data_IF_906457837214
#
_entry.id   IF_906457837214
#
_cell.length_a   1.000
_cell.length_b   1.000
_cell.length_c   1.000
_cell.angle_alpha   90.00
_cell.angle_beta   90.00
_cell.angle_gamma   90.00
#
_symmetry.space_group_name_H-M   'P 1'
#
loop_
_entity.id
_entity.type
_entity.pdbx_description
1 polymer ?
#
# COMPACT_ATOMS: atom_id res chain seq x y z
N UNK A 1 3.87 -16.90 -13.02
CA UNK A 1 4.56 -16.55 -14.36
C UNK A 1 6.21 -16.23 -13.73
N UNK A 2 6.53 -16.65 -13.04
CA UNK A 2 8.13 -15.68 -12.36
C UNK A 2 9.27 -16.95 -12.94
N UNK A 3 8.94 -17.30 -13.74
CA UNK A 3 10.19 -18.46 -14.38
C UNK A 3 10.66 -17.46 -15.99
N UNK A 4 11.76 -16.57 -15.30
CA UNK A 4 12.60 -16.45 -16.57
C UNK A 4 12.68 -14.34 -16.95
N UNK A 5 12.25 -14.11 -15.30
CA UNK A 5 12.30 -12.67 -15.43
C UNK A 5 13.45 -12.52 -14.08
N UNK A 6 13.89 -11.13 -14.05
CA UNK A 6 15.09 -10.65 -13.25
C UNK A 6 14.13 -9.69 -12.52
N UNK A 7 15.13 -9.17 -11.01
CA UNK A 7 14.53 -8.46 -10.09
C UNK A 7 14.40 -7.02 -10.69
N UNK A 8 13.59 -6.57 -10.35
CA UNK A 8 13.87 -4.63 -10.50
C UNK A 8 14.65 -4.17 -9.64
N UNK A 9 15.65 -3.51 -10.05
CA UNK A 9 16.66 -2.43 -9.21
C UNK A 9 16.42 -1.00 -9.29
N UNK A 10 16.86 0.04 -8.36
CA UNK A 10 16.72 1.11 -8.31
C UNK A 10 17.36 1.98 -9.65
N UNK A 11 17.98 1.13 -10.48
CA UNK A 11 18.48 1.88 -11.94
C UNK A 11 17.76 1.58 -12.80
N UNK A 12 16.54 0.72 -12.45
CA UNK A 12 15.47 0.20 -13.74
C UNK A 12 14.40 1.31 -13.98
N UNK A 13 14.41 1.96 -12.75
CA UNK A 13 13.51 2.87 -12.72
C UNK A 13 13.06 4.22 -13.61
N UNK A 14 14.54 5.11 -13.83
CA UNK A 14 14.34 5.49 -14.75
C UNK A 14 13.57 5.76 -16.33
N UNK A 15 14.32 4.65 -16.57
CA UNK A 15 13.45 4.54 -17.94
C UNK A 15 12.23 4.00 -17.49
N UNK A 16 11.68 3.52 -17.00
CA UNK A 16 10.24 3.22 -16.29
C UNK A 16 9.35 4.20 -16.72
N UNK A 17 9.51 5.03 -15.48
CA UNK A 17 9.15 6.19 -15.07
C UNK A 17 9.25 7.15 -16.25
N UNK A 18 10.19 7.01 -17.08
CA UNK A 18 10.31 7.81 -18.23
C UNK A 18 9.16 7.23 -19.39
N UNK A 19 8.89 6.34 -19.19
CA UNK A 19 7.94 5.55 -20.13
C UNK A 19 6.27 5.86 -19.66
N UNK A 20 6.21 5.71 -18.30
CA UNK A 20 4.94 6.11 -17.64
C UNK A 20 4.59 6.79 -17.78
N UNK A 21 5.28 8.31 -18.62
CA UNK A 21 5.35 9.61 -18.38
C UNK A 21 4.60 9.63 -20.02
N UNK A 22 4.69 9.13 -20.98
CA UNK A 22 3.78 8.95 -22.34
C UNK A 22 2.39 8.79 -22.34
N UNK A 23 2.63 8.33 -21.12
CA UNK A 23 1.21 7.57 -20.51
C UNK A 23 -0.05 9.00 -20.31
N UNK A 24 -1.52 9.37 -21.44
CA UNK A 24 -2.11 10.67 -21.43
C UNK A 24 -2.44 10.39 -20.09
N UNK A 25 -3.05 9.31 -18.80
CA UNK A 25 -3.05 9.23 -17.63
C UNK A 25 -1.77 8.99 -16.87
N UNK A 26 -1.44 9.49 -15.98
CA UNK A 26 0.07 9.53 -15.21
C UNK A 26 -0.91 8.16 -14.10
N UNK A 27 0.29 6.91 -14.27
CA UNK A 27 -0.17 5.69 -13.90
C UNK A 27 -0.01 6.21 -12.61
N UNK A 28 -0.18 5.21 -11.30
CA UNK A 28 0.05 5.15 -9.67
C UNK A 28 0.83 3.78 -9.40
N UNK A 29 1.97 4.17 -8.70
CA UNK A 29 2.85 2.98 -8.04
C UNK A 29 1.75 2.80 -7.11
N UNK A 30 1.66 1.25 -7.23
CA UNK A 30 0.60 0.43 -6.19
C UNK A 30 1.11 -0.66 -5.46
N UNK A 31 0.63 -1.46 -5.20
CA UNK A 31 0.70 -3.00 -5.09
C UNK A 31 1.86 -2.85 -3.61
N UNK A 32 3.22 -3.97 -3.71
CA UNK A 32 3.73 -4.01 -2.85
C UNK A 32 4.92 -3.17 -3.48
N UNK A 33 5.10 -2.61 -4.25
CA UNK A 33 5.75 -1.87 -4.37
C UNK A 33 5.42 -0.09 -3.91
N UNK A 34 4.60 -0.21 -3.65
CA UNK A 34 4.22 1.64 -3.27
C UNK A 34 4.59 1.40 -1.68
N UNK A 35 4.53 0.02 -0.75
CA UNK A 35 4.91 0.01 0.47
C UNK A 35 6.24 0.21 0.36
N UNK A 36 6.61 -0.56 -0.56
CA UNK A 36 8.95 -0.41 -0.85
C UNK A 36 9.38 0.71 -0.54
N UNK A 37 8.54 1.40 -1.79
CA UNK A 37 8.93 3.19 -1.95
C UNK A 37 8.96 3.55 -0.48
N UNK A 38 7.70 3.86 0.40
CA UNK A 38 7.43 4.35 1.64
C UNK A 38 8.52 4.23 2.71
N UNK A 39 8.52 3.02 2.82
CA UNK A 39 9.44 2.29 3.71
C UNK A 39 11.12 3.04 3.45
N UNK A 40 11.59 2.79 1.87
CA UNK A 40 12.31 3.63 1.77
C UNK A 40 13.02 5.03 2.11
N UNK A 41 11.57 6.01 1.56
CA UNK A 41 11.31 7.19 1.94
C UNK A 41 11.52 7.86 3.40
N UNK A 42 11.07 6.85 4.31
CA UNK A 42 10.80 6.73 5.32
C UNK A 42 11.99 6.57 6.45
N UNK A 43 12.98 5.79 5.80
CA UNK A 43 14.59 4.83 6.22
C UNK A 43 13.76 4.16 7.42
N UNK A 44 12.55 3.36 7.07
CA UNK A 44 12.01 2.54 8.67
C UNK A 44 12.69 1.52 8.10
N UNK A 45 13.29 0.93 9.20
CA UNK A 45 14.04 -0.70 9.62
C UNK A 45 13.21 -1.40 9.22
N UNK A 46 13.48 -2.47 8.83
CA UNK A 46 12.81 -3.60 7.87
C UNK A 46 13.58 -4.79 9.06
N UNK A 47 13.07 -5.48 9.28
CA UNK A 47 13.68 -6.79 9.76
C UNK A 47 14.62 -7.38 8.91
N UNK A 48 15.66 -8.25 8.93
CA UNK A 48 16.05 -9.28 8.33
C UNK A 48 15.49 -10.38 7.50
N UNK A 49 14.69 -9.82 6.54
CA UNK A 49 13.90 -10.98 5.64
C UNK A 49 14.92 -11.60 5.06
N UNK A 50 14.76 -13.20 4.79
CA UNK A 50 15.25 -13.82 3.24
C UNK A 50 15.46 -13.11 2.35
N UNK A 51 14.63 -11.97 1.88
CA UNK A 51 14.43 -11.83 0.46
C UNK A 51 14.48 -10.36 0.14
N UNK A 52 15.96 -9.95 -0.57
CA UNK A 52 16.41 -8.23 -0.81
C UNK A 52 14.79 -7.70 -1.38
N UNK A 53 14.88 -6.26 -0.88
CA UNK A 53 13.83 -5.27 -1.01
C UNK A 53 12.98 -5.02 -2.54
N UNK A 54 13.73 -5.69 -3.51
CA UNK A 54 13.29 -5.63 -4.84
C UNK A 54 12.59 -7.20 -5.29
N UNK A 55 11.23 -5.98 -5.76
CA UNK A 55 9.74 -7.12 -6.25
C UNK A 55 10.69 -7.63 -7.56
N UNK A 56 10.41 -8.49 -7.88
CA UNK A 56 10.41 -9.28 -9.30
C UNK A 56 9.37 -7.99 -10.75
N UNK A 57 8.55 -8.05 -9.65
CA UNK A 57 7.38 -6.98 -10.37
C UNK A 57 7.13 -5.43 -9.87
N UNK A 58 7.25 -4.74 -10.93
CA UNK A 58 6.70 -3.42 -10.69
C UNK A 58 4.82 -3.71 -10.88
N UNK A 59 4.00 -3.12 -10.02
CA UNK A 59 2.49 -2.64 -9.85
C UNK A 59 2.01 -1.40 -10.19
N UNK A 60 1.29 -0.78 -11.61
CA UNK A 60 0.84 0.10 -11.62
C UNK A 60 -0.75 0.47 -11.39
N UNK A 61 -1.34 1.30 -11.02
CA UNK A 61 -2.67 1.27 -11.30
C UNK A 61 -3.05 2.42 -12.74
N UNK A 62 -2.87 1.71 -13.26
CA UNK A 62 -2.91 2.27 -15.01
C UNK A 62 -3.99 1.44 -16.25
N UNK A 63 -4.38 2.29 -17.29
CA UNK A 63 -5.29 1.72 -18.12
C UNK A 63 -4.88 0.46 -19.16
N UNK A 64 -5.45 -0.41 -19.85
CA UNK A 64 -4.96 -0.96 -21.10
C UNK A 64 -4.32 -0.27 -22.35
N UNK A 65 -4.76 0.76 -22.35
CA UNK A 65 -4.40 2.25 -23.04
C UNK A 65 -2.80 2.08 -22.64
N UNK A 66 -2.37 2.57 -21.59
CA UNK A 66 -1.47 3.55 -21.11
C UNK A 66 -0.68 2.38 -21.07
N UNK A 67 -0.87 1.06 -20.57
CA UNK A 67 0.07 -0.35 -20.91
C UNK A 67 0.52 -0.32 -22.80
N UNK A 68 -0.09 -0.15 -23.22
CA UNK A 68 0.31 -0.37 -25.00
C UNK A 68 1.36 0.92 -25.05
N UNK A 69 0.71 2.15 -24.58
CA UNK A 69 1.70 3.49 -24.65
C UNK A 69 3.65 3.06 -23.98
N UNK A 70 2.63 2.47 -22.87
CA UNK A 70 4.36 2.01 -22.40
C UNK A 70 5.04 1.05 -22.61
N UNK A 71 4.48 -0.24 -23.47
CA UNK A 71 5.20 -1.42 -24.15
C UNK A 71 6.07 -0.85 -25.49
N UNK A 72 5.20 0.14 -26.25
CA UNK A 72 5.82 0.96 -27.53
C UNK A 72 7.34 1.40 -27.00
N UNK A 73 7.18 2.59 -25.94
CA UNK A 73 8.13 2.81 -25.53
C UNK A 73 9.16 2.14 -25.20
N UNK A 74 9.21 1.14 -24.13
CA UNK A 74 10.21 0.17 -23.98
C UNK A 74 10.99 -0.64 -24.70
N UNK A 75 9.55 -0.38 -25.59
CA UNK A 75 10.39 -1.38 -26.93
C UNK A 75 9.84 -2.92 -26.72
N UNK A 76 8.83 -3.09 -25.36
CA UNK A 76 8.57 -4.58 -24.88
C UNK A 76 7.66 -4.87 -25.48
N UNK A 77 6.77 -6.31 -25.01
CA UNK A 77 6.04 -7.08 -25.31
C UNK A 77 4.71 -6.92 -24.43
N UNK A 78 3.70 -6.86 -25.17
CA UNK A 78 2.39 -6.65 -24.29
C UNK A 78 1.71 -8.06 -24.40
N UNK A 79 1.22 -8.50 -22.72
CA UNK A 79 0.34 -9.52 -22.87
C UNK A 79 -0.56 -9.08 -21.90
N UNK A 80 -2.14 -8.87 -22.45
CA UNK A 80 -3.54 -9.01 -22.09
C UNK A 80 -4.10 -10.13 -21.77
N UNK A 81 -4.30 -9.91 -20.30
CA UNK A 81 -4.87 -11.08 -19.55
C UNK A 81 -6.26 -11.39 -20.54
N UNK A 82 -7.17 -12.77 -20.61
CA UNK A 82 -7.74 -12.89 -21.32
C UNK A 82 -9.13 -12.91 -20.40
N UNK A 83 -10.57 -12.82 -20.85
CA UNK A 83 -11.54 -12.59 -19.83
C UNK A 83 -11.75 -13.74 -19.28
N UNK A 84 -11.27 -14.89 -18.98
CA UNK A 84 -11.14 -15.96 -18.43
C UNK A 84 -9.84 -15.89 -17.15
N UNK A 85 -8.90 -15.06 -17.28
CA UNK A 85 -7.88 -15.07 -16.02
C UNK A 85 -9.07 -14.37 -15.53
N UNK A 86 -9.16 -14.89 -14.36
CA UNK A 86 -9.57 -13.99 -13.24
C UNK A 86 -8.75 -13.16 -12.13
N UNK A 87 -7.92 -12.06 -13.16
CA UNK A 87 -6.46 -11.45 -12.53
C UNK A 87 -7.14 -10.15 -12.68
N UNK A 88 -6.79 -9.12 -11.58
CA UNK A 88 -7.22 -7.59 -11.67
C UNK A 88 -5.93 -6.98 -12.58
N UNK A 89 -5.34 -7.99 -12.99
CA UNK A 89 -4.61 -7.25 -13.85
C UNK A 89 -5.28 -6.62 -15.04
N UNK A 90 -5.36 -5.09 -16.10
CA UNK A 90 -5.39 -5.32 -17.23
C UNK A 90 -4.89 -5.38 -18.29
N UNK A 91 -3.03 -5.61 -18.04
CA UNK A 91 -2.03 -5.78 -18.91
C UNK A 91 -0.66 -6.01 -18.46
N UNK A 92 0.31 -7.20 -18.86
CA UNK A 92 1.56 -7.30 -18.32
C UNK A 92 2.23 -6.78 -19.59
N UNK A 93 3.05 -5.59 -19.27
CA UNK A 93 3.98 -5.17 -20.17
C UNK A 93 5.75 -6.13 -19.42
N UNK A 94 6.13 -7.34 -20.39
CA UNK A 94 7.45 -7.26 -20.74
C UNK A 94 8.54 -6.37 -21.34
N UNK A 95 10.06 -6.33 -20.85
CA UNK A 95 10.56 -5.97 -21.38
C UNK A 95 12.34 -6.01 -21.14
N UNK A 96 12.82 -5.24 -22.29
CA UNK A 96 14.94 -6.18 -22.05
C UNK A 96 15.45 -4.53 -21.17
N UNK A 97 16.10 -4.36 -20.24
CA UNK A 97 16.84 -3.56 -19.74
C UNK A 97 17.93 -3.40 -20.44
N UNK A 98 18.55 -2.19 -20.48
CA UNK A 98 20.06 -2.05 -21.28
C UNK A 98 20.80 -3.07 -20.89
N UNK A 99 21.11 -3.52 -19.81
CA UNK A 99 22.23 -4.61 -19.44
C UNK A 99 21.51 -6.15 -19.88
N UNK A 100 20.45 -6.05 -20.24
CA UNK A 100 20.07 -7.18 -21.14
C UNK A 100 19.02 -8.32 -19.94
N UNK A 101 19.29 -7.40 -18.93
CA UNK A 101 17.78 -8.18 -17.81
C UNK A 101 16.67 -8.28 -18.58
N UNK A 102 15.37 -9.55 -18.32
CA UNK A 102 14.25 -9.29 -18.58
C UNK A 102 13.40 -8.86 -17.52
N UNK A 103 12.52 -7.68 -17.36
CA UNK A 103 11.65 -6.77 -16.60
C UNK A 103 10.38 -7.19 -17.21
N UNK A 104 9.59 -6.75 -16.34
CA UNK A 104 8.02 -7.14 -15.67
C UNK A 104 7.15 -5.91 -15.03
N UNK A 105 5.96 -5.11 -15.73
CA UNK A 105 5.26 -4.73 -14.85
C UNK A 105 4.24 -5.03 -15.39
N UNK A 106 3.65 -5.03 -14.09
CA UNK A 106 1.64 -5.22 -13.55
C UNK A 106 1.26 -3.95 -13.73
N UNK A 107 0.05 -4.01 -14.89
CA UNK A 107 -1.00 -2.94 -14.88
C UNK A 107 -1.84 -3.43 -13.93
N UNK A 108 -2.39 -2.34 -13.06
CA UNK A 108 -3.75 -2.61 -12.45
C UNK A 108 -4.49 -2.15 -12.67
N UNK A 109 -5.89 -2.85 -13.15
CA UNK A 109 -7.35 -2.47 -13.15
C UNK A 109 -7.65 -1.93 -12.13
N UNK A 110 -7.65 -2.63 -11.08
CA UNK A 110 -8.28 -2.84 -9.66
C UNK A 110 -7.47 -3.01 -8.39
N UNK A 111 -7.63 -2.92 -7.15
CA UNK A 111 -6.65 -2.92 -6.06
C UNK A 111 -8.11 -4.00 -5.23
N UNK A 112 -8.12 -4.78 -4.15
CA UNK A 112 -8.60 -5.25 -3.29
C UNK A 112 -9.04 -4.45 -2.23
N UNK A 113 -10.01 -4.07 -2.03
CA UNK A 113 -10.80 -3.43 -1.01
C UNK A 113 -10.29 -1.77 -1.39
N UNK A 114 -10.04 -1.27 -2.67
CA UNK A 114 -10.09 -0.03 -2.87
C UNK A 114 -10.38 0.09 -4.06
N UNK A 115 -11.02 1.51 -4.48
CA UNK A 115 -12.03 2.01 -5.67
C UNK A 115 -10.68 2.90 -6.42
N UNK A 116 -10.88 2.78 -7.78
CA UNK A 116 -10.23 3.70 -8.68
C UNK A 116 -10.43 5.17 -8.38
N UNK A 117 -11.16 5.61 -7.65
CA UNK A 117 -11.32 6.93 -7.47
C UNK A 117 -10.93 7.41 -6.07
N UNK A 118 -11.08 6.69 -4.92
CA UNK A 118 -9.82 6.83 -4.33
C UNK A 118 -8.08 7.14 -4.04
N UNK A 119 -8.09 5.96 -5.17
CA UNK A 119 -6.68 5.81 -5.41
C UNK A 119 -6.27 6.98 -5.91
N UNK A 120 -7.31 7.15 -7.21
CA UNK A 120 -6.67 8.78 -8.21
C UNK A 120 -6.34 10.23 -7.57
N UNK A 121 -7.63 10.29 -6.55
CA UNK A 121 -7.82 11.18 -5.62
C UNK A 121 -6.89 11.51 -4.68
N UNK A 122 -6.29 10.61 -4.03
CA UNK A 122 -5.90 10.95 -3.09
C UNK A 122 -3.79 10.64 -3.31
N UNK A 123 -3.95 10.10 -4.40
CA UNK A 123 -2.09 9.68 -4.93
C UNK A 123 -1.26 10.89 -4.35
N UNK A 124 -0.15 10.84 -3.93
CA UNK A 124 0.88 11.22 -3.59
C UNK A 124 1.48 11.55 -4.51
N UNK A 125 1.70 13.21 -5.24
CA UNK A 125 2.50 13.37 -6.33
C UNK A 125 3.91 14.05 -5.84
N UNK A 126 5.28 13.60 -6.29
CA UNK A 126 6.22 13.78 -6.30
C UNK A 126 6.78 14.24 -7.16
N UNK A 127 7.83 15.29 -7.27
CA UNK A 127 8.87 15.76 -8.51
C UNK A 127 9.91 15.09 -7.76
N UNK A 128 10.58 13.87 -8.39
CA UNK A 128 12.17 12.99 -8.52
C UNK A 128 13.31 13.43 -9.47
N UNK A 129 14.08 14.42 -8.97
CA UNK A 129 15.24 14.73 -9.68
C UNK A 129 15.54 14.14 -11.17
N UNK A 130 15.43 12.80 -10.61
CA UNK A 130 15.88 11.14 -12.16
C UNK A 130 14.90 10.81 -12.55
N UNK A 131 13.45 11.04 -11.90
CA UNK A 131 13.02 9.99 -12.68
C UNK A 131 11.53 11.36 -13.10
N UNK A 132 11.38 12.15 -13.01
CA UNK A 132 10.19 13.65 -13.01
C UNK A 132 8.96 13.51 -12.15
N UNK A 133 8.05 13.52 -12.62
CA UNK A 133 6.83 13.56 -11.97
C UNK A 133 6.79 11.68 -11.32
N UNK A 134 6.43 11.50 -10.43
CA UNK A 134 6.02 10.04 -9.92
C UNK A 134 4.75 10.06 -9.38
N UNK A 135 3.89 9.27 -9.20
CA UNK A 135 2.44 8.95 -8.43
C UNK A 135 2.38 7.46 -7.18
N UNK A 136 2.69 7.92 -6.06
CA UNK A 136 2.60 6.99 -5.49
C UNK A 136 0.96 7.00 -4.37
N UNK A 137 0.74 5.72 -4.84
CA UNK A 137 -0.90 5.07 -3.44
C UNK A 137 -0.34 6.05 -2.21
N UNK A 138 -1.52 6.46 -1.88
CA UNK A 138 -1.06 7.04 -0.36
C UNK A 138 -1.06 5.98 0.40
N UNK A 139 -0.16 6.30 1.90
CA UNK A 139 -0.09 5.44 2.54
C UNK A 139 -1.19 4.85 3.76
N UNK A 140 -1.76 5.78 3.71
CA UNK A 140 -3.06 4.76 4.19
C UNK A 140 -3.97 4.22 3.16
N UNK A 141 -4.09 4.11 2.12
CA UNK A 141 -4.49 3.33 1.12
C UNK A 141 -3.60 1.77 0.88
N UNK A 142 -2.22 2.21 1.29
CA UNK A 142 -1.35 1.25 1.10
C UNK A 142 -2.03 0.34 2.23
N UNK A 143 -1.81 0.77 3.53
CA UNK A 143 -2.29 0.13 4.83
C UNK A 143 -3.64 -0.71 4.71
N UNK A 144 -4.68 -0.12 4.32
CA UNK A 144 -6.01 -0.19 3.44
C UNK A 144 -5.81 -1.32 2.93
N UNK A 145 -5.48 -1.73 2.02
CA UNK A 145 -5.14 -2.93 0.88
C UNK A 145 -4.34 -3.71 1.30
N UNK A 146 -3.21 -4.07 2.47
CA UNK A 146 -2.81 -4.86 2.92
C UNK A 146 -3.41 -5.54 3.78
N UNK A 147 -4.42 -4.87 4.78
CA UNK A 147 -5.35 -5.53 5.32
C UNK A 147 -6.66 -6.21 4.74
N UNK A 148 -6.98 -5.67 3.79
CA UNK A 148 -7.50 -6.21 3.13
C UNK A 148 -7.15 -7.20 2.26
N UNK A 149 -6.14 -7.22 1.85
CA UNK A 149 -5.26 -8.75 1.00
C UNK A 149 -5.03 -9.66 2.13
N UNK A 150 -4.53 -9.73 3.44
CA UNK A 150 -5.02 -10.69 4.22
C UNK A 150 -6.24 -11.22 4.57
N UNK A 151 -7.19 -10.35 4.45
CA UNK A 151 -8.81 -10.60 4.41
C UNK A 151 -8.84 -11.60 3.87
N UNK A 152 -9.17 -11.54 2.36
CA UNK A 152 -9.58 -11.52 1.39
C UNK A 152 -8.97 -13.06 0.08
N UNK A 153 -7.69 -12.81 0.26
CA UNK A 153 -7.03 -13.38 -0.43
C UNK A 153 -5.85 -14.80 0.73
N UNK A 154 -6.05 -15.66 0.13
CA UNK A 154 -5.62 -16.75 0.58
C UNK A 154 -3.84 -16.85 0.65
N UNK A 155 -3.78 -16.34 -0.40
CA UNK A 155 -2.39 -16.96 -1.05
C UNK A 155 -1.43 -15.81 -0.38
N UNK A 156 -2.12 -14.23 -0.08
CA UNK A 156 -1.43 -13.39 0.75
C UNK A 156 -1.03 -13.83 2.31
N UNK A 157 -1.58 -15.00 2.61
CA UNK A 157 -1.42 -15.12 4.20
C UNK A 157 -0.15 -15.61 4.81
N UNK A 158 0.43 -15.51 3.93
CA UNK A 158 2.38 -15.98 4.32
C UNK A 158 3.19 -15.34 4.97
N UNK A 159 4.19 -15.79 5.60
CA UNK A 159 4.62 -14.63 6.64
C UNK A 159 5.22 -13.59 5.81
N UNK A 160 5.48 -13.20 4.59
CA UNK A 160 5.61 -11.87 3.82
C UNK A 160 4.30 -10.66 4.05
N UNK A 161 3.39 -11.45 3.67
CA UNK A 161 1.96 -10.53 3.77
C UNK A 161 1.94 -10.31 4.93
N UNK A 162 2.10 -11.34 5.94
CA UNK A 162 1.69 -10.66 7.21
C UNK A 162 2.55 -9.49 7.70
N UNK A 163 3.71 -9.83 7.00
CA UNK A 163 5.13 -8.95 7.94
C UNK A 163 5.24 -6.99 6.45
N UNK A 164 4.31 -7.66 5.60
CA UNK A 164 3.96 -6.14 4.67
C UNK A 164 2.65 -5.17 5.50
N UNK A 165 2.08 -5.73 5.70
CA UNK A 165 0.77 -5.24 6.29
C UNK A 165 1.14 -4.74 8.09
N UNK A 166 2.09 -5.30 8.95
CA UNK A 166 2.76 -4.69 10.09
C UNK A 166 3.76 -3.63 9.41
N UNK A 167 4.76 -3.45 8.52
CA UNK A 167 5.43 -2.01 7.68
C UNK A 167 4.29 -1.22 7.16
N UNK A 168 3.44 -1.68 6.62
CA UNK A 168 1.80 -0.46 6.37
C UNK A 168 1.68 -0.36 7.26
N UNK A 169 1.18 -0.49 8.98
CA UNK A 169 1.09 0.04 9.79
C UNK A 169 2.10 1.46 10.04
N UNK A 170 3.04 0.75 10.45
CA UNK A 170 4.39 2.05 10.36
C UNK A 170 4.56 3.26 9.70
N UNK A 171 4.27 2.73 7.87
CA UNK A 171 4.44 3.66 6.87
C UNK A 171 3.36 4.11 7.57
N UNK A 172 2.14 3.96 7.52
CA UNK A 172 0.98 4.81 7.85
C UNK A 172 0.86 5.97 9.12
N UNK A 173 1.91 5.52 9.85
CA UNK A 173 2.47 6.31 11.63
C UNK A 173 3.07 7.54 10.95
N UNK A 174 4.57 7.09 10.14
CA UNK A 174 4.91 7.77 9.52
C UNK A 174 4.64 9.09 9.01
N UNK A 175 4.06 8.80 7.85
CA UNK A 175 3.39 9.72 6.85
C UNK A 175 2.87 10.55 8.17
N UNK A 176 1.57 10.08 8.76
CA UNK A 176 0.68 10.92 9.89
C UNK A 176 1.79 11.99 10.59
N UNK A 177 2.78 11.40 10.73
CA UNK A 177 3.72 12.22 11.91
C UNK A 177 4.73 13.17 11.37
N UNK A 178 5.01 13.21 9.87
CA UNK A 178 5.74 13.27 8.80
C UNK A 178 5.01 14.70 8.51
N UNK A 179 4.04 14.44 8.24
CA UNK A 179 3.13 15.46 6.99
C UNK A 179 2.31 16.47 8.33
N UNK A 180 2.65 15.86 10.01
CA UNK A 180 1.85 17.34 11.04
C UNK A 180 2.91 17.93 11.01
N UNK A 181 4.67 17.38 10.59
CA UNK A 181 5.46 18.49 11.39
C UNK A 181 5.49 19.44 10.16
N UNK A 182 5.15 19.38 8.45
CA UNK A 182 4.89 20.28 7.29
C UNK A 182 4.01 21.21 8.03
N UNK A 183 2.80 21.08 8.42
CA UNK A 183 1.41 22.06 8.94
C UNK A 183 2.10 23.50 9.79
N UNK A 184 1.74 24.45 8.84
CA UNK A 184 1.72 25.63 9.19
C UNK A 184 1.25 25.79 10.20
N UNK A 185 -0.24 25.48 10.79
CA UNK A 185 -1.34 25.64 11.70
C UNK A 185 -1.28 24.11 12.55
N UNK A 186 -1.27 24.14 13.72
CA UNK A 186 -2.29 23.61 14.63
C UNK A 186 -2.42 21.75 13.81
N UNK A 187 -1.48 20.46 14.08
CA UNK A 187 -2.03 19.60 13.13
C UNK A 187 -2.84 18.41 13.84
N UNK A 188 -3.46 18.96 15.23
CA UNK A 188 -4.50 18.48 16.00
C UNK A 188 -5.71 17.73 15.19
N UNK A 189 -5.95 18.81 14.50
CA UNK A 189 -7.42 18.70 13.59
C UNK A 189 -7.24 17.39 12.85
N UNK A 190 -6.06 17.57 11.87
CA UNK A 190 -5.91 16.51 11.01
C UNK A 190 -5.40 15.51 11.56
N UNK A 191 -4.31 15.14 12.41
CA UNK A 191 -4.33 14.08 13.57
C UNK A 191 -5.72 13.44 13.86
N UNK A 192 -6.23 14.07 14.47
CA UNK A 192 -7.68 13.45 14.90
C UNK A 192 -8.02 13.03 14.07
N UNK A 193 -8.30 13.60 12.91
CA UNK A 193 -8.94 13.08 11.22
C UNK A 193 -8.70 11.36 11.43
N UNK A 194 -6.89 11.29 11.35
CA UNK A 194 -6.25 10.23 10.97
C UNK A 194 -6.79 9.26 11.70
N UNK A 195 -6.87 9.45 13.24
CA UNK A 195 -7.16 8.96 13.96
C UNK A 195 -8.56 8.34 13.96
N UNK A 196 -9.72 8.87 13.28
CA UNK A 196 -11.20 8.96 13.28
C UNK A 196 -10.62 7.93 11.89
N UNK A 197 -10.24 8.04 10.48
CA UNK A 197 -9.82 6.98 9.38
C UNK A 197 -9.74 5.73 9.98
N UNK A 198 -8.37 5.63 10.91
CA UNK A 198 -8.46 4.62 11.30
C UNK A 198 -8.75 3.99 12.70
N UNK A 199 -9.86 4.59 13.07
CA UNK A 199 -10.74 3.98 13.65
C UNK A 199 -12.16 2.88 12.59
N UNK A 200 -12.21 3.69 12.01
CA UNK A 200 -13.19 3.59 10.63
C UNK A 200 -12.90 2.00 10.10
N UNK A 201 -11.23 2.00 10.18
CA UNK A 201 -10.77 0.88 9.64
C UNK A 201 -10.75 -0.51 10.59
N UNK A 202 -10.30 0.36 11.86
CA UNK A 202 -10.21 -0.80 13.06
C UNK A 202 -11.60 -1.61 13.23
N UNK A 203 -12.87 -0.70 13.01
CA UNK A 203 -13.67 -2.01 12.93
C UNK A 203 -14.36 -2.26 12.13
N UNK A 204 -13.55 -2.53 10.98
CA UNK A 204 -14.12 -3.68 9.67
C UNK A 204 -13.87 -4.90 9.81
N UNK A 205 -14.66 -5.76 9.60
CA UNK A 205 -14.42 -6.93 9.08
C UNK A 205 -12.99 -7.51 9.03
N UNK A 206 -12.24 -6.79 7.70
CA UNK A 206 -10.57 -7.10 7.77
C UNK A 206 -10.16 -6.89 8.89
N UNK A 207 -9.89 -5.95 8.81
CA UNK A 207 -8.91 -5.14 10.06
C UNK A 207 -9.62 -6.24 11.52
N UNK A 208 -10.55 -6.35 12.04
CA UNK A 208 -10.86 -7.36 12.96
C UNK A 208 -10.33 -8.81 12.91
N UNK A 209 -10.61 -9.29 11.47
CA UNK A 209 -9.91 -10.30 11.21
C UNK A 209 -8.22 -10.55 11.43
N UNK A 210 -7.96 -9.67 10.78
CA UNK A 210 -6.48 -9.84 10.61
C UNK A 210 -5.44 -9.41 12.03
N UNK A 211 -6.27 -8.75 12.98
CA UNK A 211 -6.13 -8.53 14.51
C UNK A 211 -6.09 -10.16 15.08
N UNK A 212 -7.66 -10.60 14.83
CA UNK A 212 -7.87 -11.93 15.65
C UNK A 212 -6.65 -13.21 15.22
N UNK A 213 -6.21 -13.21 13.90
CA UNK A 213 -5.46 -14.41 13.53
C UNK A 213 -3.46 -13.52 13.44
N UNK A 214 -3.58 -12.85 13.44
CA UNK A 214 -1.74 -11.77 13.40
C UNK A 214 -1.61 -11.25 14.17
N UNK A 215 -1.98 -10.51 14.96
CA UNK A 215 -1.87 -9.71 15.93
C UNK A 215 -1.66 -8.34 15.68
N UNK A 216 -2.31 -8.07 14.47
CA UNK A 216 -1.58 -6.65 13.44
C UNK A 216 -3.21 -5.75 14.24
N UNK A 217 -2.70 -4.30 14.77
CA UNK A 217 -3.50 -3.60 15.09
C UNK A 217 -3.08 -2.28 14.45
N UNK A 218 -4.07 -1.89 13.73
CA UNK A 218 -3.92 -0.64 12.80
C UNK A 218 -4.48 0.69 13.51
N UNK A 219 -4.92 0.45 14.59
CA UNK A 219 -4.74 1.28 15.52
C UNK A 219 -3.15 2.10 16.09
N UNK A 220 -2.23 1.18 16.14
CA UNK A 220 -0.62 1.46 16.44
C UNK A 220 0.20 2.37 15.61
N UNK A 221 -1.41 2.72 13.92
CA UNK A 221 -0.64 3.66 13.01
C UNK A 221 -1.19 5.36 13.94
N UNK A 222 -2.03 4.91 14.92
CA UNK A 222 -2.99 6.41 15.54
C UNK A 222 -1.29 7.44 16.05
N UNK A 223 -0.98 8.58 16.00
CA UNK A 223 -0.06 9.57 15.94
C UNK A 223 -0.47 10.22 17.52
N UNK A 224 -1.41 9.04 18.33
CA UNK A 224 -1.96 9.79 19.62
C UNK A 224 -0.49 10.92 20.47
N UNK A 225 0.28 10.50 20.72
CA UNK A 225 1.09 11.32 21.37
C UNK A 225 1.65 12.46 20.81
N UNK A 226 1.16 13.30 19.51
CA UNK A 226 1.62 14.21 18.93
C UNK A 226 0.12 15.01 18.79
N UNK A 227 -1.11 14.66 19.47
CA UNK A 227 -2.38 15.65 19.62
C UNK A 227 -2.02 15.94 20.78
N UNK A 228 -2.08 17.30 20.74
CA UNK A 228 -2.07 18.22 22.37
C UNK A 228 -3.56 18.61 22.95
N UNK A 229 -4.68 18.35 22.31
CA UNK A 229 -6.25 18.57 22.12
C UNK A 229 -6.27 17.53 24.02
N UNK A 230 -6.58 18.21 24.92
CA UNK A 230 -7.07 17.44 26.50
C UNK A 230 -8.36 16.66 25.87
N UNK A 231 -9.21 17.27 25.80
CA UNK A 231 -10.78 16.58 25.86
C UNK A 231 -10.56 15.62 24.54
N UNK A 232 -9.32 15.20 23.69
CA UNK A 232 -9.02 13.65 22.78
C UNK A 232 -8.77 13.06 23.30
N UNK A 233 -7.21 13.26 24.77
CA UNK A 233 -6.58 12.36 25.51
C UNK A 233 -8.29 11.84 26.65
N UNK A 234 -8.86 12.16 27.21
CA UNK A 234 -9.56 12.02 28.25
C UNK A 234 -11.02 11.67 27.82
N UNK A 235 -11.29 11.65 26.68
CA UNK A 235 -12.88 11.35 26.28
C UNK A 235 -12.42 10.09 25.06
N UNK A 236 -12.17 11.31 23.66
CA UNK A 236 -12.16 10.84 22.05
C UNK A 236 -11.23 9.59 22.05
N UNK A 237 -10.13 9.37 22.65
CA UNK A 237 -9.36 8.11 22.42
C UNK A 237 -9.70 6.93 23.04
N UNK A 238 -9.85 6.79 24.69
CA UNK A 238 -10.93 5.98 25.41
C UNK A 238 -12.02 5.58 24.58
N UNK A 239 -12.83 6.52 24.22
CA UNK A 239 -13.36 6.16 23.58
C UNK A 239 -13.42 4.70 22.27
N UNK A 240 -12.88 5.95 21.16
CA UNK A 240 -11.93 4.93 20.54
C UNK A 240 -11.62 3.29 20.59
N UNK A 241 -10.50 2.95 21.79
CA UNK A 241 -9.92 2.26 22.03
C UNK A 241 -11.21 1.08 22.58
N UNK A 242 -11.88 1.81 23.41
CA UNK A 242 -13.24 0.92 24.05
C UNK A 242 -14.20 0.19 23.16
N UNK A 243 -14.26 0.92 21.96
CA UNK A 243 -15.71 0.41 21.12
C UNK A 243 -14.44 -0.51 19.91
N UNK A 244 -13.08 -0.25 20.01
CA UNK A 244 -13.14 -1.44 19.19
C UNK A 244 -12.50 -2.79 19.87
N UNK A 245 -11.99 -2.33 20.85
CA UNK A 245 -12.08 -3.81 21.85
C UNK A 245 -13.22 -4.53 21.67
N UNK A 246 -14.55 -3.69 22.28
CA UNK A 246 -15.64 -4.44 22.23
C UNK A 246 -15.91 -4.99 20.90
N UNK A 247 -15.99 -4.25 20.29
CA UNK A 247 -16.19 -4.99 18.68
C UNK A 247 -15.27 -6.23 17.94
N UNK A 248 -14.01 -6.40 19.11
CA UNK A 248 -12.95 -7.29 18.44
C UNK A 248 -13.44 -8.86 19.15
N UNK A 249 -13.58 -8.54 21.11
CA UNK A 249 -14.41 -9.31 21.67
C UNK A 249 -15.21 -10.44 21.09
N UNK A 250 -16.31 -9.70 20.52
CA UNK A 250 -17.66 -9.75 20.25
C UNK A 250 -16.96 -10.88 18.53
N UNK A 251 -16.57 -10.78 17.83
CA UNK A 251 -15.83 -11.32 16.99
C UNK A 251 -15.08 -12.46 17.16
N UNK A 252 -14.18 -12.33 18.22
CA UNK A 252 -13.40 -13.54 18.72
C UNK A 252 -14.06 -13.97 19.38
N UNK A 253 -15.37 -14.33 20.11
CA UNK A 253 -16.45 -15.09 20.48
C UNK A 253 -17.10 -15.73 19.71
N UNK A 254 -17.28 -15.13 18.34
CA UNK A 254 -17.82 -15.85 17.05
C UNK A 254 -17.17 -16.80 16.08
N UNK A 255 -15.36 -16.29 16.61
CA UNK A 255 -14.57 -17.34 15.92
C UNK A 255 -13.92 -18.25 16.49
N UNK A 256 -14.61 -18.45 18.11
CA UNK A 256 -14.17 -19.46 19.15
C UNK A 256 -12.74 -19.12 19.42
N UNK A 257 -12.00 -18.29 19.01
CA UNK A 257 -10.61 -17.41 19.55
C UNK A 257 -10.99 -17.19 21.32
N UNK A 258 -11.48 -17.24 21.78
CA UNK A 258 -12.16 -16.92 23.58
C UNK A 258 -11.63 -17.73 24.04
N UNK A 259 -9.64 -17.23 24.06
CA UNK A 259 -8.36 -17.21 25.40
C UNK A 259 -7.12 -17.68 24.67
N UNK A 260 -6.54 -16.63 24.18
CA UNK A 260 -5.54 -16.15 23.90
C UNK A 260 -5.10 -14.55 25.09
N UNK A 261 -3.95 -14.85 25.98
CA UNK A 261 -4.30 -13.90 27.00
C UNK A 261 -3.50 -12.86 26.52
#
# INVERSE_FOLDING_TARGET
MANGFDWFCPDDLPLFFKALQKAPAPAILVGGQSLTFWIDWFGIPIPPLETTYLTKDADVLATKHDAMIVAEELHGTLQIPDMDDHTPNTAIVTYRAPDGRNLFVDFMGSLIGLTNKEIRETAVEMEHSTYGLIRVLHPTLVLKSRIENLYQLQVKRDANGIEQARLAVQVARVFFEEFAKLMTKDPDGYLIDRVGWLQKLALSDAAIYVFANYGIDVLDAAPVHQIKTEMFHSEHWPRTVERVKKKRTQAMKRMGKVNMR
#
